data_IF_746105170503
#
_entry.id   IF_746105170503
#
_cell.length_a   1.000
_cell.length_b   1.000
_cell.length_c   1.000
_cell.angle_alpha   90.00
_cell.angle_beta   90.00
_cell.angle_gamma   90.00
#
_symmetry.space_group_name_H-M   'P 1'
#
loop_
_entity.id
_entity.type
_entity.pdbx_description
1 polymer ?
#
# COMPACT_ATOMS: atom_id res chain seq x y z
N UNK A 1 8.31 -21.15 -7.61
CA UNK A 1 7.74 -21.95 -8.78
C UNK A 1 6.03 -21.13 -9.16
N UNK A 2 5.73 -21.09 -10.50
CA UNK A 2 4.57 -20.05 -10.54
C UNK A 2 3.28 -20.74 -10.86
N UNK A 3 2.53 -20.87 -10.24
CA UNK A 3 0.52 -21.72 -10.52
C UNK A 3 0.21 -20.63 -11.22
N UNK A 4 -0.39 -20.85 -12.26
CA UNK A 4 -1.15 -20.24 -13.31
C UNK A 4 -2.37 -21.46 -13.62
N UNK A 5 -3.14 -20.43 -13.71
CA UNK A 5 -5.19 -21.08 -14.08
C UNK A 5 -5.05 -20.23 -15.28
N UNK A 6 -5.71 -20.79 -16.75
CA UNK A 6 -6.14 -20.59 -18.03
C UNK A 6 -4.33 -19.44 -18.47
N UNK A 7 -3.71 -19.65 -17.97
CA UNK A 7 -2.23 -19.07 -18.42
C UNK A 7 -2.66 -17.61 -17.89
N UNK A 8 -3.11 -17.17 -16.90
CA UNK A 8 -3.07 -16.11 -15.43
C UNK A 8 -2.65 -16.65 -14.48
N UNK A 9 -1.72 -15.91 -13.76
CA UNK A 9 -0.91 -16.20 -12.48
C UNK A 9 -1.94 -16.01 -11.56
N UNK A 10 -1.91 -17.07 -10.44
CA UNK A 10 -2.83 -17.27 -9.70
C UNK A 10 -2.02 -17.02 -8.40
N UNK A 11 -0.81 -18.32 -8.24
CA UNK A 11 -0.21 -18.10 -7.06
C UNK A 11 1.18 -18.20 -6.75
N UNK A 12 1.80 -18.08 -6.19
CA UNK A 12 3.15 -18.41 -6.15
C UNK A 12 4.01 -19.35 -4.55
N UNK A 13 4.54 -20.30 -5.18
CA UNK A 13 4.92 -21.38 -4.20
C UNK A 13 6.34 -21.05 -4.04
N UNK A 14 7.08 -21.13 -2.55
CA UNK A 14 8.17 -20.89 -2.60
C UNK A 14 8.20 -21.87 -1.26
N UNK A 15 9.72 -22.48 -1.85
CA UNK A 15 10.40 -23.22 -0.67
C UNK A 15 10.40 -22.94 0.13
N UNK A 16 10.19 -23.60 1.68
CA UNK A 16 10.78 -22.64 2.76
C UNK A 16 11.09 -24.07 3.88
N UNK A 17 11.80 -24.16 4.55
CA UNK A 17 12.45 -25.41 5.24
C UNK A 17 11.85 -24.10 6.91
N UNK A 18 12.20 -25.20 8.24
CA UNK A 18 11.49 -24.38 9.75
C UNK A 18 12.52 -23.82 9.77
N UNK A 19 13.52 -23.06 9.54
CA UNK A 19 14.13 -21.93 10.04
C UNK A 19 14.06 -20.80 9.45
N UNK A 20 13.25 -21.10 7.69
CA UNK A 20 13.91 -19.74 6.86
C UNK A 20 12.63 -18.97 6.91
N UNK A 21 11.10 -20.37 7.30
CA UNK A 21 9.80 -19.59 6.80
C UNK A 21 9.26 -18.52 7.51
N UNK A 22 9.95 -17.92 8.18
CA UNK A 22 9.33 -16.63 8.94
C UNK A 22 10.30 -15.27 8.32
N UNK A 23 11.34 -15.60 7.94
CA UNK A 23 12.29 -14.89 7.30
C UNK A 23 11.88 -14.39 5.63
N UNK A 24 11.29 -15.41 4.97
CA UNK A 24 10.76 -15.84 3.88
C UNK A 24 9.27 -15.20 3.88
N UNK A 25 8.58 -15.04 4.41
CA UNK A 25 7.22 -14.87 4.90
C UNK A 25 7.53 -13.23 4.88
N UNK A 26 8.07 -12.67 5.59
CA UNK A 26 8.70 -11.22 5.87
C UNK A 26 8.96 -10.35 4.61
N UNK A 27 10.67 -11.07 3.85
CA UNK A 27 10.44 -10.74 2.89
C UNK A 27 9.60 -10.79 1.85
N UNK A 28 9.02 -11.59 2.06
CA UNK A 28 7.43 -11.53 1.05
C UNK A 28 6.27 -10.59 1.03
N UNK A 29 6.30 -10.38 2.31
CA UNK A 29 5.47 -9.20 2.72
C UNK A 29 6.09 -7.83 2.43
N UNK A 30 7.58 -7.84 2.65
CA UNK A 30 8.07 -6.15 2.44
C UNK A 30 8.30 -6.08 0.71
N UNK A 31 8.40 -7.23 -0.06
CA UNK A 31 8.19 -6.86 -1.31
C UNK A 31 6.82 -6.65 -2.04
N UNK A 32 6.04 -7.23 -1.20
CA UNK A 32 4.44 -6.63 -1.82
C UNK A 32 4.14 -4.82 -1.53
N UNK A 33 4.71 -4.76 -0.22
CA UNK A 33 4.51 -3.40 0.14
C UNK A 33 5.04 -2.52 -0.23
N UNK A 34 6.22 -2.64 -1.26
CA UNK A 34 7.52 -1.87 -1.76
C UNK A 34 6.40 -1.56 -3.55
N UNK A 35 6.49 -2.98 -3.73
CA UNK A 35 5.06 -3.03 -5.55
C UNK A 35 3.99 -2.05 -4.94
N UNK A 36 3.68 -1.82 -4.14
CA UNK A 36 2.06 -1.13 -3.68
C UNK A 36 2.69 0.19 -3.42
N UNK A 37 3.89 0.49 -2.94
CA UNK A 37 4.00 1.78 -2.49
C UNK A 37 4.62 2.46 -4.34
N UNK A 38 5.31 1.71 -5.10
CA UNK A 38 5.59 2.11 -6.34
C UNK A 38 4.12 2.28 -7.40
N UNK A 39 3.66 1.65 -6.94
CA UNK A 39 2.01 1.64 -7.38
C UNK A 39 1.41 3.01 -7.03
N UNK A 40 1.56 3.32 -5.90
CA UNK A 40 1.20 4.69 -5.35
C UNK A 40 1.35 5.91 -6.19
N UNK A 41 2.50 5.86 -5.77
CA UNK A 41 3.46 6.65 -6.65
C UNK A 41 3.46 6.82 -7.82
N UNK A 42 3.22 5.95 -8.64
CA UNK A 42 3.30 6.43 -10.08
C UNK A 42 1.70 7.39 -9.92
N UNK A 43 0.59 6.14 -9.85
CA UNK A 43 -0.89 6.79 -9.70
C UNK A 43 -1.04 8.30 -8.98
N UNK A 44 -0.23 9.14 -7.86
CA UNK A 44 0.20 10.17 -7.13
C UNK A 44 0.56 10.80 -8.28
N UNK A 45 1.38 10.57 -9.38
CA UNK A 45 2.18 11.54 -10.07
C UNK A 45 1.31 11.65 -11.45
N UNK A 46 0.66 10.88 -11.45
CA UNK A 46 -0.65 10.59 -12.67
C UNK A 46 -1.82 11.89 -12.69
N UNK A 47 -1.76 11.99 -11.03
CA UNK A 47 -3.04 13.06 -10.57
C UNK A 47 -2.55 13.95 -10.19
N UNK A 48 -0.80 14.71 -10.07
CA UNK A 48 -0.52 15.71 -9.48
C UNK A 48 -0.75 15.65 -7.86
N UNK A 49 -1.19 14.61 -7.35
CA UNK A 49 -0.92 14.51 -6.41
C UNK A 49 0.03 14.73 -5.10
N UNK A 50 1.79 14.36 -6.51
CA UNK A 50 2.91 13.99 -5.82
C UNK A 50 3.63 15.57 -5.84
N UNK A 51 2.61 16.55 -6.42
CA UNK A 51 3.27 18.14 -5.96
C UNK A 51 2.82 18.93 -5.04
N UNK A 52 1.80 18.33 -4.28
CA UNK A 52 0.99 18.27 -3.11
C UNK A 52 2.21 19.16 -1.75
N UNK A 53 2.04 20.44 -1.63
CA UNK A 53 2.78 20.53 -0.32
C UNK A 53 2.46 20.30 0.31
N UNK A 54 3.25 20.41 1.80
CA UNK A 54 2.87 19.71 3.10
C UNK A 54 1.86 20.87 3.38
N UNK A 55 1.91 22.05 3.51
CA UNK A 55 0.85 23.14 4.45
C UNK A 55 -0.38 22.59 3.54
N UNK A 56 -1.07 22.24 2.46
CA UNK A 56 -1.78 22.49 1.58
C UNK A 56 -2.62 20.94 2.07
N UNK A 57 -1.47 19.66 2.32
CA UNK A 57 -1.71 18.60 3.09
C UNK A 57 -2.63 18.68 4.50
N UNK A 58 -1.68 19.78 5.32
CA UNK A 58 -2.17 19.80 6.92
C UNK A 58 -3.44 20.60 6.33
N UNK A 59 -3.56 21.49 6.08
CA UNK A 59 -5.11 22.72 5.63
C UNK A 59 -5.85 21.39 5.56
N UNK A 60 -5.85 20.72 4.91
CA UNK A 60 -6.83 19.21 4.48
C UNK A 60 -6.89 18.51 5.28
N UNK A 61 -6.02 18.09 6.31
CA UNK A 61 -6.28 16.96 7.22
C UNK A 61 -7.24 18.13 8.19
N UNK A 62 -6.47 18.99 8.64
CA UNK A 62 -7.39 19.79 9.53
C UNK A 62 -8.89 20.20 9.55
N UNK A 63 -8.79 20.45 8.17
CA UNK A 63 -10.39 20.79 7.63
C UNK A 63 -11.44 19.64 7.71
N UNK A 64 -10.61 18.43 7.75
CA UNK A 64 -11.44 16.71 7.72
C UNK A 64 -11.60 16.58 9.33
N UNK A 65 -10.57 17.29 9.97
CA UNK A 65 -11.09 16.63 11.48
C UNK A 65 -11.48 17.53 12.24
N UNK A 66 -12.14 18.81 11.94
CA UNK A 66 -12.79 20.07 11.78
C UNK A 66 -14.45 19.64 11.78
N UNK A 67 -14.67 19.51 10.57
CA UNK A 67 -15.65 18.53 10.05
C UNK A 67 -16.22 17.05 10.55
N UNK A 68 -15.43 16.43 11.32
CA UNK A 68 -15.51 15.19 12.19
C UNK A 68 -16.05 15.82 13.28
N UNK A 69 -15.36 16.96 13.49
CA UNK A 69 -15.89 17.29 15.42
C UNK A 69 -17.41 17.62 15.06
N UNK A 70 -17.50 18.72 14.31
CA UNK A 70 -18.82 18.85 14.15
C UNK A 70 -19.69 18.45 14.08
N UNK A 71 -19.77 16.98 13.05
CA UNK A 71 -20.92 15.91 12.66
C UNK A 71 -20.86 14.62 13.97
N UNK A 72 -20.00 14.98 15.07
CA UNK A 72 -20.21 14.02 16.37
C UNK A 72 -21.60 14.49 16.60
N UNK A 73 -23.11 13.47 16.65
CA UNK A 73 -23.87 14.03 17.56
C UNK A 73 -23.46 14.26 18.97
N UNK A 74 -24.14 15.12 19.65
CA UNK A 74 -24.21 15.47 21.25
C UNK A 74 -24.75 14.51 21.72
#
# INVERSE_FOLDING_TARGET
MLLTNNGQPVALMVSVDGSTLEESLQALRLAKAQLALRQLGRAARGSGAAELGNATIDDEIQALRQQRRQQAPC
#
